data_IF_423944371462
#
_entry.id   IF_423944371462
#
_cell.length_a   1.000
_cell.length_b   1.000
_cell.length_c   1.000
_cell.angle_alpha   90.00
_cell.angle_beta   90.00
_cell.angle_gamma   90.00
#
_symmetry.space_group_name_H-M   'P 1'
#
loop_
_entity.id
_entity.type
_entity.pdbx_description
1 polymer ?
#
# COMPACT_ATOMS: atom_id res chain seq x y z
N UNK A 1 22.34 21.21 -25.04
CA UNK A 1 21.36 22.02 -24.45
C UNK A 1 20.12 21.44 -24.89
N UNK A 2 19.75 20.42 -23.99
CA UNK A 2 18.64 19.40 -24.32
C UNK A 2 17.72 18.33 -23.15
N UNK A 3 18.78 19.34 -21.95
CA UNK A 3 18.28 18.42 -20.58
C UNK A 3 17.48 19.40 -19.28
N UNK A 4 17.17 20.64 -19.97
CA UNK A 4 16.74 21.06 -19.10
C UNK A 4 15.09 21.56 -18.95
N UNK A 5 14.34 20.61 -19.73
CA UNK A 5 12.70 20.58 -20.24
C UNK A 5 11.86 19.66 -19.33
N UNK A 6 12.89 18.70 -18.23
CA UNK A 6 12.10 17.35 -18.04
C UNK A 6 11.83 17.46 -16.60
N UNK A 7 11.99 18.90 -15.51
CA UNK A 7 11.93 18.39 -14.22
C UNK A 7 11.13 19.59 -13.98
N UNK A 8 10.05 20.34 -14.44
CA UNK A 8 8.80 21.06 -13.48
C UNK A 8 7.59 20.46 -14.22
N UNK A 9 7.29 19.75 -13.96
CA UNK A 9 5.89 19.59 -13.61
C UNK A 9 5.25 19.51 -11.98
N UNK A 10 4.75 21.05 -12.04
CA UNK A 10 3.70 21.26 -10.89
C UNK A 10 2.68 20.26 -10.37
N UNK A 11 2.89 19.36 -9.33
CA UNK A 11 1.09 18.83 -9.28
C UNK A 11 0.41 19.99 -8.95
N UNK A 12 -1.09 20.15 -8.97
CA UNK A 12 -1.93 20.87 -8.91
C UNK A 12 -2.78 20.35 -7.70
N UNK A 13 -2.68 20.42 -7.02
CA UNK A 13 -3.48 19.87 -6.02
C UNK A 13 -5.38 20.27 -6.42
N UNK A 14 -6.04 18.93 -6.14
CA UNK A 14 -7.16 18.81 -6.37
C UNK A 14 -7.88 18.85 -4.92
N UNK A 15 -7.94 20.48 -5.05
CA UNK A 15 -9.05 20.47 -2.98
C UNK A 15 -10.18 19.33 -3.45
N UNK A 16 -10.49 18.32 -2.59
CA UNK A 16 -11.15 17.83 -2.46
C UNK A 16 -13.17 18.47 -2.62
N UNK A 17 -13.16 19.24 -2.81
CA UNK A 17 -14.18 20.23 -2.96
C UNK A 17 -15.66 19.56 -4.02
N UNK A 18 -16.80 19.03 -3.40
CA UNK A 18 -17.91 18.89 -3.80
C UNK A 18 -18.30 20.48 -4.61
N UNK A 19 -18.72 20.42 -6.14
CA UNK A 19 -18.44 20.93 -6.93
C UNK A 19 -18.87 22.68 -6.33
N UNK A 20 -18.17 23.33 -6.35
CA UNK A 20 -18.73 25.09 -6.87
C UNK A 20 -17.58 25.55 -6.54
N UNK A 21 -16.50 26.00 -7.67
CA UNK A 21 -15.20 26.68 -7.92
C UNK A 21 -15.71 27.88 -7.04
N UNK A 22 -15.35 28.33 -6.13
CA UNK A 22 -14.98 29.77 -6.03
C UNK A 22 -13.45 30.00 -5.61
N UNK A 23 -12.99 31.20 -6.28
CA UNK A 23 -11.12 31.11 -6.22
C UNK A 23 -11.55 31.97 -4.62
N UNK A 24 -11.01 31.85 -3.91
CA UNK A 24 -9.86 32.32 -2.72
C UNK A 24 -8.58 31.43 -2.86
N UNK A 25 -7.28 32.09 -3.06
CA UNK A 25 -5.85 31.67 -2.95
C UNK A 25 -5.94 31.69 -1.55
N UNK A 26 -5.22 30.42 -0.89
CA UNK A 26 -4.61 30.37 0.39
C UNK A 26 -3.68 29.29 -0.40
N UNK A 27 -2.52 29.22 -0.39
CA UNK A 27 -1.56 27.78 -0.88
C UNK A 27 -1.19 27.25 0.46
N UNK A 28 -1.79 26.77 1.33
CA UNK A 28 -1.27 26.25 2.61
C UNK A 28 -0.36 24.91 1.33
N UNK A 29 0.78 24.83 2.08
CA UNK A 29 2.07 23.68 1.58
C UNK A 29 1.44 22.45 2.04
N UNK A 30 1.09 21.75 0.47
CA UNK A 30 0.50 20.11 0.89
C UNK A 30 1.61 19.04 0.36
N UNK A 31 1.66 18.17 1.25
CA UNK A 31 2.64 17.30 0.57
C UNK A 31 2.67 16.41 -0.40
N UNK A 32 3.48 16.52 -1.00
CA UNK A 32 4.16 15.13 -2.15
C UNK A 32 3.38 13.94 -2.30
N UNK A 33 2.38 13.08 -1.87
CA UNK A 33 2.69 12.48 -1.71
C UNK A 33 3.31 11.18 -2.51
N UNK A 34 4.46 10.44 -2.65
CA UNK A 34 4.82 9.33 -3.46
C UNK A 34 4.93 8.12 -2.77
N UNK A 35 4.50 6.99 -3.95
CA UNK A 35 4.57 5.99 -4.12
C UNK A 35 5.83 5.65 -4.41
N UNK A 36 6.37 4.62 -3.80
CA UNK A 36 8.02 3.97 -3.84
C UNK A 36 7.57 2.52 -4.18
N UNK A 37 8.08 2.23 -5.27
CA UNK A 37 7.85 0.44 -5.66
C UNK A 37 9.22 -0.28 -4.82
N UNK A 38 9.50 -0.80 -4.32
CA UNK A 38 10.71 -1.62 -3.83
C UNK A 38 10.62 -3.09 -3.82
N UNK A 39 9.30 -3.80 -4.55
CA UNK A 39 9.44 -4.98 -4.54
C UNK A 39 10.42 -6.39 -5.49
N UNK A 40 11.62 -5.39 -5.87
CA UNK A 40 12.35 -6.18 -6.87
C UNK A 40 13.69 -5.65 -6.36
N UNK A 41 13.95 -5.64 -5.04
CA UNK A 41 15.57 -5.58 -5.09
C UNK A 41 16.45 -6.37 -3.68
N UNK A 42 16.30 -7.77 -4.01
CA UNK A 42 16.83 -8.90 -3.48
C UNK A 42 18.59 -8.66 -3.07
N UNK A 43 19.29 -7.79 -4.83
CA UNK A 43 20.61 -7.57 -4.51
C UNK A 43 21.33 -6.24 -4.00
N UNK A 44 22.13 -6.57 -3.17
CA UNK A 44 23.08 -5.03 -3.08
C UNK A 44 23.25 -4.11 -4.20
N UNK A 45 23.16 -3.11 -3.72
CA UNK A 45 22.83 -2.01 -5.18
C UNK A 45 24.58 -1.50 -4.84
N UNK A 46 25.57 -1.59 -5.81
CA UNK A 46 26.52 -0.46 -5.88
C UNK A 46 26.29 0.19 -6.66
N UNK A 47 26.36 1.32 -5.87
CA UNK A 47 26.63 3.12 -6.55
C UNK A 47 27.24 3.83 -6.77
N UNK A 48 27.77 2.35 -8.66
CA UNK A 48 28.80 4.09 -9.20
C UNK A 48 28.01 5.77 -9.27
N UNK A 49 28.96 6.36 -8.64
CA UNK A 49 28.92 7.51 -9.34
C UNK A 49 28.64 8.20 -10.63
N UNK A 50 28.77 6.98 -11.56
CA UNK A 50 28.80 7.24 -13.01
C UNK A 50 27.66 6.52 -13.44
N UNK A 51 26.87 5.98 -12.63
CA UNK A 51 25.55 5.18 -13.25
C UNK A 51 24.71 6.14 -13.67
N UNK A 52 24.52 6.50 -14.91
CA UNK A 52 22.85 7.34 -15.74
C UNK A 52 21.88 5.67 -14.71
N UNK A 53 20.89 6.94 -14.43
CA UNK A 53 19.82 6.44 -13.39
C UNK A 53 19.34 5.09 -14.49
N UNK A 54 19.08 3.77 -13.74
CA UNK A 54 19.17 2.78 -14.38
C UNK A 54 17.90 2.39 -14.02
N UNK A 55 16.63 2.73 -14.90
CA UNK A 55 15.16 2.36 -14.29
C UNK A 55 15.17 0.66 -14.77
N UNK A 56 16.08 -0.01 -15.00
CA UNK A 56 16.07 -1.26 -15.42
C UNK A 56 15.87 -2.05 -13.74
N UNK A 57 16.01 -1.08 -12.07
CA UNK A 57 16.08 -1.76 -11.27
C UNK A 57 14.32 -1.81 -10.85
N UNK A 58 13.24 -1.72 -11.79
CA UNK A 58 11.94 -1.05 -11.01
C UNK A 58 11.34 -2.41 -11.79
N UNK A 59 11.81 -3.61 -12.15
CA UNK A 59 11.31 -5.29 -12.31
C UNK A 59 11.06 -4.92 -13.64
N UNK A 60 11.30 -5.24 -14.38
CA UNK A 60 10.98 -6.57 -15.90
C UNK A 60 10.42 -5.48 -16.93
N UNK A 61 9.37 -4.20 -17.02
CA UNK A 61 9.21 -3.70 -18.31
C UNK A 61 9.18 -2.40 -18.66
N UNK A 62 10.13 -1.41 -17.96
CA UNK A 62 10.49 -0.37 -18.34
C UNK A 62 11.21 -0.17 -19.55
N UNK A 63 10.46 0.63 -20.29
CA UNK A 63 11.17 0.90 -21.80
C UNK A 63 11.32 2.41 -21.76
N UNK A 64 12.36 2.86 -21.81
CA UNK A 64 12.62 4.46 -22.19
C UNK A 64 12.04 4.71 -23.36
N UNK A 65 11.72 4.20 -23.84
CA UNK A 65 10.84 5.09 -25.22
C UNK A 65 9.34 4.96 -25.48
N UNK A 66 9.02 4.25 -24.42
CA UNK A 66 7.30 4.11 -24.33
C UNK A 66 7.19 5.14 -23.18
N UNK A 67 6.48 6.11 -23.39
CA UNK A 67 6.35 7.49 -22.48
C UNK A 67 4.59 7.41 -22.67
N UNK A 68 3.72 7.28 -21.07
CA UNK A 68 2.75 7.36 -21.01
C UNK A 68 2.48 8.73 -22.12
N UNK A 69 1.07 8.28 -22.91
CA UNK A 69 0.48 9.30 -23.13
C UNK A 69 -0.30 10.26 -22.25
N UNK A 70 -0.69 11.53 -22.53
CA UNK A 70 -1.56 12.20 -22.12
C UNK A 70 -2.87 11.93 -21.11
N UNK A 71 -3.53 11.30 -22.57
CA UNK A 71 -4.62 10.93 -21.79
C UNK A 71 -4.15 9.33 -20.42
N UNK A 72 -3.39 8.85 -20.71
CA UNK A 72 -3.00 7.32 -19.90
C UNK A 72 -2.57 7.69 -18.61
N UNK A 73 -1.67 9.40 -18.47
CA UNK A 73 -0.88 10.24 -17.95
C UNK A 73 -2.24 10.49 -16.80
N UNK A 74 -3.20 11.10 -17.31
CA UNK A 74 -4.26 12.24 -16.95
C UNK A 74 -5.22 10.61 -16.20
N UNK A 75 -5.16 9.77 -16.45
CA UNK A 75 -6.23 8.75 -16.14
C UNK A 75 -5.59 8.23 -14.70
N UNK A 76 -4.07 8.18 -14.74
CA UNK A 76 -2.96 7.86 -13.27
C UNK A 76 -3.35 8.73 -12.72
N UNK A 77 -2.72 9.67 -13.06
CA UNK A 77 -2.96 11.56 -12.11
C UNK A 77 -4.33 11.49 -10.98
N UNK A 78 -5.64 11.45 -11.99
CA UNK A 78 -6.90 11.36 -11.49
C UNK A 78 -6.93 10.20 -10.45
N UNK A 79 -6.84 8.85 -11.17
CA UNK A 79 -6.85 7.96 -10.19
C UNK A 79 -6.39 7.80 -8.36
N UNK A 80 -4.55 8.70 -8.53
CA UNK A 80 -4.15 8.97 -7.68
C UNK A 80 -4.77 10.52 -6.88
N UNK A 81 -5.20 11.09 -7.59
CA UNK A 81 -5.76 12.24 -6.72
C UNK A 81 -7.39 11.58 -6.02
N UNK A 82 -8.16 11.32 -6.66
CA UNK A 82 -9.43 10.21 -6.03
C UNK A 82 -9.20 9.23 -4.79
N UNK A 83 -7.96 8.75 -4.89
CA UNK A 83 -7.43 7.89 -3.98
C UNK A 83 -7.19 8.63 -2.53
N UNK A 84 -6.34 9.69 -2.90
CA UNK A 84 -6.12 10.66 -1.95
C UNK A 84 -7.12 11.50 -1.16
N UNK A 85 -8.31 11.98 -2.04
CA UNK A 85 -9.65 12.48 -0.99
C UNK A 85 -10.27 11.09 -0.33
N UNK A 86 -10.17 9.97 -0.65
CA UNK A 86 -10.64 8.67 0.09
C UNK A 86 -10.15 8.54 1.48
N UNK A 87 -8.58 8.34 1.43
CA UNK A 87 -7.68 8.58 2.38
C UNK A 87 -7.71 9.78 3.41
N UNK A 88 -7.91 10.84 2.90
CA UNK A 88 -7.86 12.40 3.84
C UNK A 88 -9.30 12.27 4.42
N UNK A 89 -10.70 11.56 3.70
CA UNK A 89 -12.00 11.78 4.41
C UNK A 89 -12.35 11.16 5.14
N UNK A 90 -13.34 11.14 6.39
CA UNK A 90 -13.57 10.64 7.00
C UNK A 90 -14.24 9.74 7.07
N UNK A 91 -14.37 8.36 7.29
CA UNK A 91 -15.26 6.99 7.10
C UNK A 91 -16.57 7.32 6.15
N UNK A 92 -17.18 8.21 6.93
CA UNK A 92 -18.46 8.20 6.49
C UNK A 92 -18.27 9.25 5.03
N UNK A 93 -17.74 10.21 4.70
CA UNK A 93 -17.28 11.09 3.82
C UNK A 93 -16.80 10.44 2.71
N UNK A 94 -15.45 8.89 3.26
CA UNK A 94 -15.01 7.91 2.17
C UNK A 94 -15.68 7.18 1.79
N UNK A 95 -17.02 6.92 2.51
CA UNK A 95 -17.92 5.53 2.20
C UNK A 95 -19.15 6.66 1.12
N UNK A 96 -19.57 8.07 0.88
CA UNK A 96 -19.99 9.08 0.36
C UNK A 96 -19.76 9.18 -1.03
N UNK A 97 -18.15 9.28 -1.09
CA UNK A 97 -17.42 9.00 -2.27
C UNK A 97 -17.03 8.12 -3.27
N UNK A 98 -17.23 6.57 -2.34
CA UNK A 98 -17.35 5.82 -2.98
C UNK A 98 -19.02 5.27 -3.27
N UNK A 99 -19.76 6.38 -3.15
CA UNK A 99 -21.62 5.89 -3.50
C UNK A 99 -21.82 4.55 -2.69
N UNK A 100 -21.49 4.77 -1.76
CA UNK A 100 -21.79 3.79 -0.22
C UNK A 100 -23.28 3.99 -0.49
N UNK A 101 -24.20 2.78 -0.48
CA UNK A 101 -25.59 2.87 -0.69
C UNK A 101 -26.63 2.97 1.34
N UNK A 102 -25.44 2.21 2.13
CA UNK A 102 -25.57 1.94 3.45
C UNK A 102 -25.91 3.49 4.35
N UNK A 103 -26.96 3.40 5.18
CA UNK A 103 -26.88 4.86 6.21
C UNK A 103 -26.52 4.35 7.56
N UNK A 104 -25.23 4.84 8.10
CA UNK A 104 -24.68 5.63 7.16
C UNK A 104 -23.95 5.43 5.89
N UNK A 105 -23.60 5.61 5.26
CA UNK A 105 -22.79 5.45 4.21
C UNK A 105 -21.26 5.43 5.16
N UNK A 106 -20.65 4.49 4.75
CA UNK A 106 -19.23 4.07 5.59
C UNK A 106 -17.89 3.49 4.42
N UNK A 107 -16.69 3.78 4.29
CA UNK A 107 -15.75 3.38 3.70
C UNK A 107 -15.21 2.34 4.37
N UNK A 108 -15.61 1.93 5.46
CA UNK A 108 -15.19 1.03 6.34
C UNK A 108 -16.35 -0.03 6.49
N UNK A 109 -15.90 -1.28 4.99
CA UNK A 109 -16.24 -2.64 4.72
C UNK A 109 -15.21 -2.73 5.51
N UNK A 110 -15.30 -3.96 6.43
CA UNK A 110 -14.77 -5.00 7.39
C UNK A 110 -13.60 -6.03 6.61
N UNK A 111 -12.39 -5.22 6.33
CA UNK A 111 -11.49 -5.99 5.77
C UNK A 111 -11.42 -8.06 6.19
N UNK A 112 -11.63 -7.99 7.38
CA UNK A 112 -11.70 -8.90 8.19
C UNK A 112 -13.27 -9.77 7.56
N UNK A 113 -14.39 -9.06 7.44
CA UNK A 113 -15.54 -9.71 6.94
C UNK A 113 -14.81 -10.16 5.64
N UNK A 114 -14.27 -9.57 4.66
CA UNK A 114 -13.08 -10.87 3.93
C UNK A 114 -12.12 -11.38 3.87
N UNK A 115 -11.76 -11.87 4.78
CA UNK A 115 -10.84 -12.36 5.45
C UNK A 115 -9.33 -11.53 5.65
N UNK A 116 -9.14 -10.69 5.29
CA UNK A 116 -7.88 -9.59 5.77
C UNK A 116 -7.54 -9.72 6.87
N UNK A 117 -6.38 -9.88 7.46
CA UNK A 117 -5.94 -9.97 8.56
C UNK A 117 -4.70 -9.08 8.66
N UNK A 118 -4.88 -8.24 9.59
CA UNK A 118 -3.40 -7.95 10.01
C UNK A 118 -2.67 -8.90 10.28
N UNK A 119 -0.90 -8.66 9.75
CA UNK A 119 -0.20 -10.00 9.68
C UNK A 119 0.83 -9.64 11.13
N UNK A 120 1.40 -10.16 11.60
CA UNK A 120 2.70 -10.03 12.48
C UNK A 120 3.77 -9.31 11.63
N UNK A 121 4.09 -8.26 11.36
CA UNK A 121 5.50 -7.86 10.76
C UNK A 121 6.25 -6.84 12.17
N UNK A 122 7.66 -7.21 11.90
CA UNK A 122 9.10 -7.12 12.94
C UNK A 122 9.24 -5.75 11.83
N UNK A 123 8.61 -4.75 12.98
CA UNK A 123 8.43 -3.03 12.56
C UNK A 123 9.66 -2.53 12.89
N UNK A 124 10.21 -2.99 13.89
CA UNK A 124 12.02 -2.56 13.64
C UNK A 124 12.69 -2.66 12.70
N UNK A 125 13.01 -4.30 11.96
CA UNK A 125 13.56 -4.80 11.04
C UNK A 125 13.09 -4.48 10.08
N UNK A 126 12.11 -4.68 9.50
CA UNK A 126 11.22 -4.72 7.94
C UNK A 126 11.04 -3.21 8.05
N UNK A 127 11.14 -2.03 8.55
CA UNK A 127 11.59 -0.62 8.16
C UNK A 127 12.84 -0.18 8.11
N UNK A 128 13.64 -0.68 8.46
CA UNK A 128 14.81 -0.46 8.63
C UNK A 128 15.35 -0.19 7.24
N UNK A 129 14.99 0.82 6.33
CA UNK A 129 15.58 1.17 4.80
C UNK A 129 17.04 1.61 4.78
N UNK A 130 17.71 2.21 5.92
CA UNK A 130 18.58 2.58 5.62
C UNK A 130 19.97 0.81 5.35
N UNK A 131 19.19 0.23 6.48
CA UNK A 131 20.08 -1.14 6.32
C UNK A 131 19.83 -2.09 5.13
N UNK A 132 18.10 -2.02 4.62
CA UNK A 132 18.58 -2.33 3.10
C UNK A 132 19.13 -1.65 2.26
N UNK A 133 19.75 -0.62 2.58
CA UNK A 133 21.12 -0.02 2.04
C UNK A 133 20.05 0.79 0.83
N UNK A 134 18.97 1.59 1.57
CA UNK A 134 17.94 2.35 0.53
C UNK A 134 17.96 3.73 0.85
N UNK A 135 18.85 3.81 2.14
CA UNK A 135 19.17 5.80 2.32
C UNK A 135 18.77 6.30 1.51
N UNK A 136 20.25 6.87 0.85
CA UNK A 136 20.22 7.68 -0.51
C UNK A 136 19.15 7.82 -1.51
N UNK A 137 18.22 6.68 -1.72
CA UNK A 137 17.09 7.17 -2.30
C UNK A 137 16.11 7.81 -1.80
N UNK A 138 15.74 7.54 -0.31
CA UNK A 138 15.28 8.40 0.52
C UNK A 138 15.37 9.96 0.78
N UNK A 139 16.41 9.75 1.16
CA UNK A 139 17.62 11.10 1.41
C UNK A 139 17.14 12.22 -0.04
N UNK A 140 17.51 11.51 -1.26
CA UNK A 140 17.26 12.07 -1.97
C UNK A 140 15.51 12.47 -2.70
N UNK A 141 14.92 11.87 -1.92
CA UNK A 141 13.32 12.06 -2.27
C UNK A 141 12.77 13.05 -0.83
N UNK A 142 13.82 13.23 -0.22
CA UNK A 142 13.57 14.18 1.71
C UNK A 142 12.77 13.56 2.00
N UNK A 143 13.06 12.12 2.28
CA UNK A 143 12.29 11.56 3.33
C UNK A 143 13.53 10.71 4.72
N UNK A 144 12.90 10.30 5.64
CA UNK A 144 13.73 10.12 6.95
C UNK A 144 13.52 8.17 6.52
N UNK A 145 14.92 7.35 6.48
CA UNK A 145 14.72 5.91 6.47
C UNK A 145 15.27 5.23 7.26
N UNK A 146 14.74 5.88 8.68
CA UNK A 146 14.83 4.74 9.24
C UNK A 146 13.10 4.47 10.34
N UNK A 147 12.87 3.51 10.79
CA UNK A 147 11.88 3.24 11.22
C UNK A 147 11.15 3.26 12.83
N UNK A 148 10.40 3.75 12.71
CA UNK A 148 9.42 4.48 13.98
C UNK A 148 9.55 3.81 15.32
N UNK A 149 10.00 2.48 15.17
CA UNK A 149 10.62 0.89 16.16
C UNK A 149 11.43 0.90 16.10
N UNK A 150 11.73 0.25 17.43
CA UNK A 150 12.79 -1.07 17.56
C UNK A 150 12.60 -2.43 17.55
N UNK A 151 13.20 -3.41 17.15
CA UNK A 151 13.03 -4.65 17.14
C UNK A 151 11.80 -5.42 18.44
N UNK A 152 12.17 -4.48 19.33
CA UNK A 152 11.24 -4.99 20.47
C UNK A 152 9.26 -4.39 20.66
N UNK A 153 9.68 -3.53 19.47
CA UNK A 153 8.36 -2.34 19.07
C UNK A 153 8.54 -1.01 19.95
N UNK A 154 9.33 -0.86 20.65
CA UNK A 154 9.40 0.42 21.62
C UNK A 154 9.66 1.20 20.59
N UNK A 155 8.82 2.81 20.52
CA UNK A 155 8.99 3.54 19.85
C UNK A 155 10.39 4.57 19.38
N UNK A 156 11.09 5.18 18.56
CA UNK A 156 12.17 5.47 17.90
C UNK A 156 11.69 7.09 17.06
N UNK A 157 13.27 7.41 16.61
CA UNK A 157 12.78 8.67 16.33
C UNK A 157 12.84 8.82 14.96
N UNK A 158 12.71 7.11 14.25
CA UNK A 158 12.21 7.09 12.78
C UNK A 158 10.91 7.62 12.51
N UNK A 159 10.82 7.42 11.18
CA UNK A 159 9.46 8.44 10.96
C UNK A 159 8.38 6.97 9.72
N UNK A 160 9.37 5.87 9.86
CA UNK A 160 8.81 4.59 8.76
C UNK A 160 7.76 3.60 9.73
N UNK A 161 6.38 3.38 9.75
CA UNK A 161 5.79 2.10 10.24
C UNK A 161 5.29 1.64 9.40
N UNK A 162 5.85 0.01 9.58
CA UNK A 162 5.29 -1.12 8.19
C UNK A 162 4.44 -1.78 8.81
N UNK A 163 3.29 -1.99 7.82
CA UNK A 163 1.43 -2.65 7.82
C UNK A 163 2.09 -3.51 6.89
N UNK A 164 1.39 -5.06 7.63
CA UNK A 164 1.10 -6.49 6.66
C UNK A 164 -0.31 -6.38 6.84
N UNK A 165 -0.70 -6.67 5.57
CA UNK A 165 -2.12 -7.29 5.63
C UNK A 165 -2.43 -8.49 4.62
N UNK A 166 -2.63 -9.31 5.34
CA UNK A 166 -2.71 -11.39 4.35
C UNK A 166 -3.87 -11.04 4.36
N UNK A 167 -4.29 -11.99 3.68
CA UNK A 167 -5.84 -13.10 3.06
C UNK A 167 -5.36 -14.34 3.65
N UNK A 168 -4.76 -14.69 4.49
CA UNK A 168 -4.63 -15.63 5.17
C UNK A 168 -4.37 -15.46 7.01
N UNK A 169 -4.88 -16.31 7.67
CA UNK A 169 -4.97 -16.03 9.35
C UNK A 169 -3.73 -16.62 9.90
N UNK A 170 -2.78 -16.11 10.25
CA UNK A 170 -1.40 -16.46 10.92
C UNK A 170 -1.79 -17.27 11.66
N UNK A 171 -3.01 -17.00 12.42
CA UNK A 171 -3.34 -17.89 13.92
C UNK A 171 -4.13 -18.94 14.05
N UNK A 172 -4.40 -19.54 12.65
CA UNK A 172 -5.46 -20.57 11.96
C UNK A 172 -4.76 -21.30 12.00
N UNK A 173 -4.16 -22.49 13.07
CA UNK A 173 -3.06 -23.30 13.23
C UNK A 173 -4.23 -24.99 13.43
N UNK A 174 -3.34 -25.73 12.97
CA UNK A 174 -3.81 -27.37 12.34
C UNK A 174 -4.19 -27.61 14.07
N UNK A 175 -3.30 -27.65 15.08
CA UNK A 175 -3.44 -28.23 16.66
C UNK A 175 -3.24 -26.62 17.37
N UNK A 176 -4.26 -26.37 18.41
CA UNK A 176 -3.64 -25.40 18.82
C UNK A 176 -2.75 -25.68 20.41
N UNK A 177 -2.87 -26.71 20.17
CA UNK A 177 -2.00 -27.82 21.29
C UNK A 177 -0.80 -28.28 20.91
N UNK A 178 -0.47 -28.11 20.48
CA UNK A 178 0.99 -28.44 19.68
C UNK A 178 2.04 -27.58 20.90
N UNK A 179 3.34 -27.94 20.43
CA UNK A 179 4.62 -27.41 21.30
C UNK A 179 4.66 -26.36 20.23
N UNK A 180 4.55 -26.67 18.72
CA UNK A 180 5.10 -25.92 17.82
C UNK A 180 3.58 -25.78 16.99
N UNK A 181 2.59 -25.04 16.89
CA UNK A 181 1.54 -24.84 16.17
C UNK A 181 1.93 -24.46 14.56
N UNK A 182 1.09 -25.35 13.74
CA UNK A 182 1.46 -25.12 12.26
C UNK A 182 0.21 -24.81 11.81
N UNK A 183 0.58 -23.39 10.88
CA UNK A 183 -0.77 -22.47 10.40
C UNK A 183 -0.66 -23.79 9.57
N UNK A 184 -2.37 -23.83 9.96
CA UNK A 184 -3.17 -24.22 8.16
C UNK A 184 -2.65 -24.00 7.63
N UNK A 185 -2.44 -24.89 6.15
CA UNK A 185 -2.62 -24.40 4.84
C UNK A 185 -3.70 -23.57 4.61
N UNK A 186 -3.14 -22.48 3.57
CA UNK A 186 -3.96 -21.64 3.00
C UNK A 186 -5.20 -21.63 2.32
N UNK A 187 -5.61 -22.90 1.63
CA UNK A 187 -5.94 -24.18 0.70
C UNK A 187 -7.44 -24.58 1.84
N UNK A 188 -6.68 -24.65 3.28
CA UNK A 188 -7.56 -25.36 4.15
C UNK A 188 -8.23 -23.68 5.00
N UNK A 189 -7.78 -23.18 4.73
CA UNK A 189 -8.43 -21.79 5.68
C UNK A 189 -9.70 -20.96 4.69
N UNK A 190 -11.27 -21.24 4.89
CA UNK A 190 -12.33 -20.92 4.85
C UNK A 190 -13.57 -19.85 5.41
N UNK A 191 -13.79 -19.06 4.49
CA UNK A 191 -14.83 -18.10 5.53
C UNK A 191 -15.64 -17.91 4.43
N UNK A 192 -17.03 -17.42 5.10
CA UNK A 192 -18.12 -17.00 4.51
C UNK A 192 -18.34 -15.43 4.03
N UNK A 193 -18.66 -14.90 3.32
CA UNK A 193 -19.26 -13.69 3.03
C UNK A 193 -21.09 -13.24 2.28
N UNK A 194 -21.90 -13.71 4.05
CA UNK A 194 -23.19 -13.96 3.42
C UNK A 194 -23.11 -15.30 3.75
N UNK A 195 -23.69 -15.75 2.17
CA UNK A 195 -24.68 -17.25 1.98
C UNK A 195 -23.06 -17.88 0.97
N UNK A 196 -22.45 -17.08 0.59
CA UNK A 196 -20.89 -17.97 -0.63
C UNK A 196 -19.93 -18.10 0.51
N UNK A 197 -19.51 -19.61 0.41
CA UNK A 197 -18.42 -19.86 0.68
C UNK A 197 -16.82 -19.49 0.35
N UNK A 198 -15.91 -18.64 0.67
CA UNK A 198 -14.45 -18.38 0.30
C UNK A 198 -13.54 -19.32 0.66
N UNK A 199 -12.27 -19.29 0.37
CA UNK A 199 -11.22 -19.85 0.57
C UNK A 199 -9.97 -18.47 0.32
N UNK A 200 -9.12 -18.59 1.78
CA UNK A 200 -7.60 -17.78 1.56
C UNK A 200 -7.10 -17.89 0.52
N UNK A 201 -6.18 -17.03 -0.16
CA UNK A 201 -5.60 -17.13 -1.34
C UNK A 201 -4.05 -17.03 -1.23
N UNK A 202 -3.81 -16.65 0.29
CA UNK A 202 -2.13 -16.57 0.40
C UNK A 202 -1.56 -15.33 0.42
N UNK A 203 -2.52 -14.65 -0.38
CA UNK A 203 -2.25 -12.80 -0.69
C UNK A 203 -1.61 -11.71 0.68
N UNK A 204 -0.88 -10.85 -0.15
CA UNK A 204 -0.24 -10.35 1.28
C UNK A 204 0.09 -9.06 0.79
N UNK A 205 -0.01 -8.03 1.53
CA UNK A 205 0.41 -6.27 1.08
C UNK A 205 1.20 -6.04 2.20
N UNK A 206 2.30 -5.71 1.99
CA UNK A 206 3.61 -5.22 2.80
C UNK A 206 3.69 -3.84 2.49
N UNK A 207 3.56 -2.16 3.20
CA UNK A 207 3.97 -1.42 2.78
C UNK A 207 4.13 -0.49 4.13
N UNK A 208 4.79 0.56 4.00
CA UNK A 208 5.07 1.54 4.87
C UNK A 208 4.52 2.94 5.24
N UNK A 209 4.33 3.10 5.93
CA UNK A 209 3.77 4.90 5.86
C UNK A 209 4.35 5.99 6.86
N UNK A 210 4.99 6.47 6.05
CA UNK A 210 5.86 7.49 6.75
C UNK A 210 4.86 8.64 7.20
N UNK A 211 4.90 8.77 8.24
CA UNK A 211 3.66 9.78 8.81
C UNK A 211 4.44 11.27 8.75
N UNK A 212 4.89 11.08 9.23
CA UNK A 212 6.26 12.81 9.54
C UNK A 212 6.61 13.43 7.46
N UNK A 213 7.24 12.75 6.73
CA UNK A 213 7.18 13.14 5.91
C UNK A 213 6.11 12.84 4.33
N UNK A 214 5.11 12.34 4.74
CA UNK A 214 3.92 12.35 3.82
C UNK A 214 3.95 11.56 2.89
N UNK A 215 4.78 9.83 3.05
CA UNK A 215 4.62 8.82 2.28
C UNK A 215 4.08 7.45 2.55
N UNK A 216 3.83 6.72 1.91
CA UNK A 216 3.16 5.64 1.28
C UNK A 216 4.29 4.57 0.40
N UNK A 217 5.05 3.79 1.25
CA UNK A 217 6.27 3.14 0.44
C UNK A 217 5.58 1.60 0.20
N UNK A 218 5.57 1.17 -0.89
CA UNK A 218 4.90 -0.29 -1.34
C UNK A 218 6.10 -1.12 -1.10
N UNK A 219 6.16 -2.04 -0.31
CA UNK A 219 7.83 -3.08 -0.07
C UNK A 219 6.96 -4.18 -0.87
N UNK A 220 6.21 -5.04 -0.78
CA UNK A 220 5.73 -6.32 -1.08
C UNK A 220 4.34 -6.33 -1.43
N UNK A 221 3.89 -6.28 -2.86
CA UNK A 221 2.47 -6.99 -3.10
C UNK A 221 2.70 -7.97 -4.02
N UNK A 222 1.43 -8.91 -3.17
CA UNK A 222 1.07 -10.13 -3.54
C UNK A 222 -0.34 -10.61 -4.18
N UNK A 223 -0.85 -10.12 -4.82
CA UNK A 223 -2.27 -10.00 -5.35
C UNK A 223 -3.15 -11.20 -5.19
N UNK A 224 -4.44 -11.12 -4.54
CA UNK A 224 -4.89 -12.55 -4.45
C UNK A 224 -4.76 -13.75 -5.92
N UNK A 225 -5.05 -12.92 -7.07
CA UNK A 225 -5.17 -13.56 -8.20
C UNK A 225 -3.56 -14.34 -8.87
N UNK A 226 -2.91 -13.57 -8.08
CA UNK A 226 -0.99 -13.99 -8.31
C UNK A 226 -1.40 -14.98 -7.41
N UNK A 227 -1.44 -14.78 -6.07
CA UNK A 227 -1.00 -15.40 -5.11
C UNK A 227 -1.60 -16.92 -4.86
N UNK A 228 -2.85 -17.31 -5.15
CA UNK A 228 -3.52 -18.62 -5.65
C UNK A 228 -2.55 -19.50 -6.79
N UNK A 229 -1.82 -18.90 -7.76
CA UNK A 229 -1.00 -19.92 -8.58
C UNK A 229 0.14 -20.55 -7.81
N UNK A 230 0.68 -20.34 -6.40
CA UNK A 230 1.64 -21.05 -5.73
C UNK A 230 0.97 -22.08 -5.49
N UNK A 231 1.47 -23.16 -5.50
CA UNK A 231 1.39 -24.38 -4.82
C UNK A 231 1.52 -24.45 -3.49
N UNK A 232 1.93 -24.26 -2.66
CA UNK A 232 1.76 -23.51 -1.31
C UNK A 232 -0.04 -23.18 -0.63
N UNK A 233 -0.22 -22.51 -1.92
CA UNK A 233 -1.71 -21.90 -1.62
C UNK A 233 -2.21 -23.09 -2.85
N UNK A 234 -3.30 -22.34 -3.93
CA UNK A 234 -3.97 -23.25 -4.55
C UNK A 234 -3.28 -24.21 -6.26
N UNK A 235 -2.38 -23.77 -6.24
CA UNK A 235 -1.46 -24.35 -7.07
C UNK A 235 -2.03 -24.05 -8.56
N UNK A 236 -3.26 -23.32 -8.48
CA UNK A 236 -4.16 -23.06 -9.57
C UNK A 236 -4.55 -21.24 -10.06
N UNK A 237 -5.03 -21.06 -11.41
CA UNK A 237 -5.31 -19.74 -11.59
C UNK A 237 -7.14 -20.17 -11.05
N UNK A 238 -7.69 -18.75 -10.52
CA UNK A 238 -8.90 -18.86 -9.70
C UNK A 238 -9.85 -18.73 -11.23
N UNK A 239 -10.44 -19.63 -11.08
CA UNK A 239 -12.23 -19.27 -11.75
C UNK A 239 -13.05 -18.08 -11.22
N UNK A 240 -13.62 -17.55 -12.55
CA UNK A 240 -14.08 -16.34 -12.31
C UNK A 240 -15.51 -16.60 -10.85
N UNK A 241 -15.52 -15.57 -9.63
CA UNK A 241 -16.11 -15.53 -8.74
C UNK A 241 -15.79 -16.08 -7.34
N UNK A 242 -14.33 -16.38 -7.89
CA UNK A 242 -13.96 -17.07 -6.64
C UNK A 242 -12.26 -16.13 -5.41
N UNK A 243 -12.60 -15.55 -6.05
CA UNK A 243 -11.53 -14.54 -5.49
C UNK A 243 -12.33 -13.39 -4.80
N UNK A 244 -11.70 -13.30 -3.37
CA UNK A 244 -12.65 -11.92 -2.54
C UNK A 244 -12.97 -10.67 -3.49
N UNK A 245 -13.80 -9.67 -3.42
CA UNK A 245 -14.20 -8.60 -3.95
C UNK A 245 -13.09 -7.68 -3.55
N UNK A 246 -12.17 -7.85 -2.53
CA UNK A 246 -11.07 -6.80 -1.96
C UNK A 246 -9.70 -7.14 -2.81
N UNK A 247 -9.22 -7.06 -4.18
CA UNK A 247 -8.14 -7.39 -4.36
C UNK A 247 -7.23 -6.71 -4.94
N UNK A 248 -7.10 -5.77 -4.55
CA UNK A 248 -6.30 -4.13 -5.10
C UNK A 248 -5.42 -3.50 -3.88
N UNK A 249 -4.08 -3.44 -4.36
CA UNK A 249 -3.27 -2.92 -3.12
C UNK A 249 -3.95 -1.82 -2.30
N UNK A 250 -4.37 -0.96 -3.51
CA UNK A 250 -5.00 0.63 -3.47
C UNK A 250 -6.41 0.22 -2.44
N UNK A 251 -7.06 -0.97 -2.70
CA UNK A 251 -8.23 0.09 -1.84
C UNK A 251 -7.81 -0.79 -0.23
N UNK A 252 -6.76 -1.77 -0.34
CA UNK A 252 -6.11 -2.14 1.54
C UNK A 252 -5.46 -1.00 1.68
N UNK A 253 -4.92 -0.29 1.25
CA UNK A 253 -4.36 0.95 1.62
C UNK A 253 -5.08 2.41 2.08
N UNK A 254 -6.25 2.06 1.37
CA UNK A 254 -7.39 2.97 1.62
C UNK A 254 -7.86 2.62 3.33
N UNK A 255 -8.46 1.24 3.29
CA UNK A 255 -8.99 0.69 4.76
C UNK A 255 -7.73 1.21 5.64
N UNK A 256 -6.69 0.88 5.46
CA UNK A 256 -5.35 0.66 6.82
C UNK A 256 -5.73 1.88 7.23
N UNK A 257 -5.59 2.98 6.31
CA UNK A 257 -5.37 4.50 6.42
C UNK A 257 -6.43 4.84 6.82
N UNK A 258 -8.04 4.74 6.58
CA UNK A 258 -8.65 5.11 7.59
C UNK A 258 -9.40 4.50 8.65
N UNK A 259 -8.75 3.42 8.95
CA UNK A 259 -8.57 2.52 10.37
C UNK A 259 -7.67 3.25 11.16
N UNK A 260 -6.51 3.60 11.03
CA UNK A 260 -5.55 4.33 11.95
C UNK A 260 -6.33 5.35 12.26
N UNK A 261 -6.84 6.25 11.07
CA UNK A 261 -7.24 7.18 11.91
C UNK A 261 -8.26 7.83 12.81
N UNK A 262 -9.56 6.54 12.81
CA UNK A 262 -10.22 6.12 13.74
C UNK A 262 -9.58 5.83 15.11
N UNK A 263 -8.43 5.29 14.96
CA UNK A 263 -8.06 5.00 15.89
C UNK A 263 -7.17 6.24 16.82
N UNK A 264 -7.14 7.48 16.47
CA UNK A 264 -6.76 8.56 17.05
C UNK A 264 -5.09 8.52 16.69
N UNK A 265 -4.85 7.70 16.02
CA UNK A 265 -3.21 8.18 15.55
C UNK A 265 -3.21 9.52 14.64
N UNK A 266 -3.10 10.54 14.74
CA UNK A 266 -2.81 12.08 14.09
C UNK A 266 -2.11 11.40 13.28
N UNK A 267 -2.46 11.48 11.79
CA UNK A 267 -1.88 11.91 10.67
C UNK A 267 -1.33 12.99 9.71
N UNK A 268 -1.39 13.94 10.67
CA UNK A 268 -0.98 15.74 10.35
C UNK A 268 0.24 15.74 11.46
#
# INVERSE_FOLDING_TARGET
MALDKALRRTAVLKVCTTGYITHSEEVHHADVHLVIDTSSLDAPVSLDPNSTFNPALGGLDFDPKTFANDDTWKKYVDKGGHLLCLMQATDKGAGFLQKDTRTPPSAAKELAAWYWHDADYDRGWECDFERMGLKKAFEGQGLNAESAFEDDGDPVDGHNDCLSVTHYDEKSVEDPNAEWPHMKPTKDQKYMVGNTQYMATGAYYQFTVNHVDGAIIRKNLNSPGVSVRDNENWGRAAMPGELPDIQSCSEIYRYVFTANRERGVNMY
#
